data_IF_511770508377
#
_entry.id   IF_511770508377
#
_cell.length_a   1.000
_cell.length_b   1.000
_cell.length_c   1.000
_cell.angle_alpha   90.00
_cell.angle_beta   90.00
_cell.angle_gamma   90.00
#
_symmetry.space_group_name_H-M   'P 1'
#
loop_
_entity.id
_entity.type
_entity.pdbx_description
1 polymer ?
#
# COMPACT_ATOMS: atom_id res chain seq x y z
N UNK A 1 -22.32 19.68 9.11
CA UNK A 1 -21.25 18.91 9.74
C UNK A 1 -21.93 17.46 9.62
N UNK A 2 -22.67 16.61 8.58
CA UNK A 2 -23.36 15.71 8.90
C UNK A 2 -22.96 14.53 8.20
N UNK A 3 -22.48 14.47 6.63
CA UNK A 3 -21.85 13.51 5.87
C UNK A 3 -20.47 13.32 6.03
N UNK A 4 -19.52 13.47 7.35
CA UNK A 4 -18.30 13.26 8.08
C UNK A 4 -18.52 12.23 8.34
N UNK A 5 -19.50 12.07 9.70
CA UNK A 5 -19.54 10.85 10.08
C UNK A 5 -20.33 9.56 9.64
N UNK A 6 -20.97 10.11 8.79
CA UNK A 6 -21.79 8.53 8.16
C UNK A 6 -20.69 7.89 7.15
N UNK A 7 -19.92 8.70 6.62
CA UNK A 7 -19.14 8.28 5.59
C UNK A 7 -17.57 6.94 6.31
N UNK A 8 -17.32 7.43 7.02
CA UNK A 8 -16.54 6.77 8.35
C UNK A 8 -16.66 5.32 8.82
N UNK A 9 -17.96 5.80 9.00
CA UNK A 9 -19.01 4.61 9.71
C UNK A 9 -19.22 3.36 8.55
N UNK A 10 -19.59 4.40 7.90
CA UNK A 10 -19.79 3.06 6.24
C UNK A 10 -18.54 2.33 5.91
N UNK A 11 -17.29 2.92 5.80
CA UNK A 11 -16.07 2.62 5.33
C UNK A 11 -15.53 1.68 6.62
N UNK A 12 -15.70 1.27 7.76
CA UNK A 12 -15.30 0.89 8.93
C UNK A 12 -16.07 -0.70 8.82
N UNK A 13 -17.62 -0.74 8.45
CA UNK A 13 -18.64 -1.27 8.68
C UNK A 13 -18.45 -1.99 7.07
N UNK A 14 -18.02 -1.67 6.06
CA UNK A 14 -17.69 -2.07 4.64
C UNK A 14 -16.18 -3.35 5.01
N UNK A 15 -15.41 -2.56 5.76
CA UNK A 15 -13.92 -3.55 6.01
C UNK A 15 -14.05 -4.62 7.09
N UNK A 16 -15.52 -4.38 8.39
CA UNK A 16 -15.53 -5.55 8.92
C UNK A 16 -16.10 -6.65 7.97
N UNK A 17 -17.21 -6.33 6.80
CA UNK A 17 -18.12 -7.52 6.16
C UNK A 17 -17.00 -8.23 5.36
N UNK A 18 -16.05 -7.15 4.76
CA UNK A 18 -15.36 -7.70 3.60
C UNK A 18 -14.11 -8.88 4.64
N UNK A 19 -13.48 -8.70 5.48
CA UNK A 19 -12.75 -9.39 6.66
C UNK A 19 -13.53 -10.74 6.98
N UNK A 20 -14.87 -10.57 7.47
CA UNK A 20 -15.48 -12.11 8.12
C UNK A 20 -16.06 -12.76 6.89
N UNK A 21 -16.29 -12.08 5.41
CA UNK A 21 -16.39 -12.89 4.25
C UNK A 21 -14.86 -13.38 3.95
N UNK A 22 -14.23 -12.75 3.74
CA UNK A 22 -12.85 -12.93 3.66
C UNK A 22 -11.94 -14.43 4.04
N UNK A 23 -12.46 -14.35 5.34
CA UNK A 23 -11.79 -15.13 6.36
C UNK A 23 -12.53 -16.42 6.10
N UNK A 24 -13.81 -16.49 5.53
CA UNK A 24 -14.96 -17.79 5.57
C UNK A 24 -14.78 -17.90 3.92
N UNK A 25 -14.36 -17.47 2.69
CA UNK A 25 -14.17 -17.59 1.47
C UNK A 25 -13.15 -19.39 1.17
N UNK A 26 -13.61 -20.09 0.64
CA UNK A 26 -13.04 -21.23 0.35
C UNK A 26 -11.59 -21.06 -1.27
N UNK A 27 -10.57 -21.23 -0.69
CA UNK A 27 -9.32 -20.82 -1.86
C UNK A 27 -9.46 -22.00 -2.63
N UNK A 28 -9.37 -21.96 -3.80
CA UNK A 28 -9.35 -23.10 -4.75
C UNK A 28 -7.93 -23.96 -4.86
N UNK A 29 -7.26 -22.87 -4.45
CA UNK A 29 -5.40 -23.30 -4.64
C UNK A 29 -5.23 -24.25 -2.97
N UNK A 30 -6.01 -24.25 -2.12
CA UNK A 30 -5.43 -24.49 -1.07
C UNK A 30 -6.64 -25.68 -0.29
N UNK A 31 -7.14 -26.73 -1.30
CA UNK A 31 -7.78 -27.29 -1.46
C UNK A 31 -9.44 -27.07 -0.69
N UNK A 32 -10.03 -26.03 -1.34
CA UNK A 32 -10.98 -25.38 -0.89
C UNK A 32 -11.39 -25.20 0.78
N UNK A 33 -10.06 -25.32 1.55
CA UNK A 33 -10.00 -24.67 2.53
C UNK A 33 -10.26 -22.86 2.64
N UNK A 34 -10.87 -22.54 3.75
CA UNK A 34 -11.01 -21.11 3.69
C UNK A 34 -9.54 -20.61 5.04
N UNK A 35 -9.34 -18.86 4.73
CA UNK A 35 -8.41 -18.95 5.79
C UNK A 35 -8.30 -19.03 7.05
N UNK A 36 -9.57 -18.74 7.59
CA UNK A 36 -10.05 -19.28 8.80
C UNK A 36 -9.43 -20.45 9.29
N UNK A 37 -9.80 -21.72 8.11
CA UNK A 37 -9.23 -23.45 7.96
C UNK A 37 -8.05 -23.32 8.30
N UNK A 38 -7.38 -22.75 7.24
CA UNK A 38 -5.79 -22.53 7.11
C UNK A 38 -4.67 -22.43 8.24
N UNK A 39 -5.64 -21.29 8.74
CA UNK A 39 -5.16 -20.46 10.28
C UNK A 39 -4.77 -21.68 11.57
N UNK A 40 -6.48 -22.27 11.57
CA UNK A 40 -6.69 -23.20 12.52
C UNK A 40 -5.52 -24.55 12.56
N UNK A 41 -5.57 -24.86 11.04
CA UNK A 41 -4.48 -26.27 10.85
C UNK A 41 -3.43 -26.06 11.05
N UNK A 42 -2.91 -24.51 10.75
CA UNK A 42 -1.49 -24.35 10.59
C UNK A 42 -0.81 -24.06 12.36
N UNK A 43 -2.32 -23.53 13.16
CA UNK A 43 -1.35 -23.75 14.74
C UNK A 43 -1.82 -24.76 15.28
N UNK A 44 -2.56 -25.56 14.51
CA UNK A 44 -2.82 -26.84 15.46
C UNK A 44 -1.19 -28.17 14.88
N UNK A 45 -0.99 -27.61 12.78
CA UNK A 45 0.51 -28.37 12.96
C UNK A 45 2.06 -27.56 13.51
N UNK A 46 1.58 -26.39 14.27
CA UNK A 46 2.70 -25.93 15.20
C UNK A 46 2.74 -26.75 16.89
N UNK A 47 1.72 -26.76 17.07
CA UNK A 47 1.40 -26.80 18.61
C UNK A 47 1.99 -28.77 18.52
N UNK A 48 2.11 -29.42 17.40
CA UNK A 48 2.77 -30.63 17.61
C UNK A 48 4.07 -31.26 18.36
N UNK A 49 5.34 -30.22 17.66
CA UNK A 49 6.68 -30.33 17.61
C UNK A 49 7.08 -29.17 18.56
N UNK A 50 7.52 -29.49 19.58
CA UNK A 50 8.40 -29.00 20.81
C UNK A 50 7.67 -27.87 21.89
N UNK A 51 7.55 -28.26 23.13
CA UNK A 51 7.76 -27.39 24.46
C UNK A 51 8.94 -26.36 23.96
N UNK A 52 8.71 -25.39 23.68
CA UNK A 52 9.26 -24.17 24.05
C UNK A 52 9.48 -23.06 22.98
N UNK A 53 9.55 -23.43 21.79
CA UNK A 53 9.51 -22.36 20.48
C UNK A 53 8.05 -21.57 20.44
N UNK A 54 7.63 -21.25 20.66
CA UNK A 54 6.86 -19.96 20.91
C UNK A 54 7.81 -18.53 21.17
N UNK A 55 8.47 -18.75 19.78
CA UNK A 55 9.09 -16.90 19.35
C UNK A 55 8.02 -15.98 19.87
N UNK A 56 8.90 -15.74 21.06
CA UNK A 56 8.20 -14.42 22.08
C UNK A 56 7.70 -13.28 20.73
N UNK A 57 6.68 -13.09 20.44
CA UNK A 57 5.98 -12.22 19.45
C UNK A 57 6.98 -11.17 20.02
N UNK A 58 8.06 -10.61 19.59
CA UNK A 58 8.22 -9.57 19.96
C UNK A 58 7.47 -8.42 19.65
N UNK A 59 7.02 -7.48 21.03
CA UNK A 59 5.92 -6.77 21.09
C UNK A 59 6.71 -5.51 20.55
N UNK A 60 7.77 -5.30 20.37
CA UNK A 60 8.59 -4.33 19.72
C UNK A 60 8.92 -4.21 18.29
N UNK A 61 8.48 -5.43 17.56
CA UNK A 61 8.94 -5.44 16.27
C UNK A 61 8.04 -3.79 15.40
N UNK A 62 8.44 -2.91 15.40
CA UNK A 62 8.49 -1.86 14.40
C UNK A 62 8.25 -0.69 15.58
N UNK A 63 8.71 -1.02 16.72
CA UNK A 63 9.62 0.00 17.95
C UNK A 63 10.37 0.60 17.62
N UNK A 64 10.69 1.71 17.45
CA UNK A 64 12.36 2.66 17.14
C UNK A 64 12.70 3.17 18.51
N UNK A 65 13.02 2.51 19.49
CA UNK A 65 13.14 3.10 20.87
C UNK A 65 14.13 4.44 20.72
N UNK A 66 14.96 4.07 20.05
CA UNK A 66 16.09 4.63 19.61
C UNK A 66 15.83 5.66 18.56
N UNK A 67 14.24 6.05 18.13
CA UNK A 67 14.37 6.83 17.19
C UNK A 67 13.90 8.07 17.80
N UNK A 68 14.29 8.92 16.79
CA UNK A 68 13.98 10.75 16.92
C UNK A 68 12.30 10.12 17.49
N UNK A 69 12.01 11.28 18.86
CA UNK A 69 10.70 11.23 19.51
C UNK A 69 10.02 12.38 18.44
N UNK A 70 8.55 11.51 17.90
CA UNK A 70 7.68 12.39 17.16
C UNK A 70 7.17 13.57 17.89
N UNK A 71 8.04 14.77 17.62
CA UNK A 71 7.56 15.87 18.27
C UNK A 71 5.81 16.47 17.78
N UNK A 72 5.06 16.78 17.95
CA UNK A 72 3.89 16.70 17.81
C UNK A 72 3.97 18.12 16.74
N UNK A 73 5.43 18.44 16.50
CA UNK A 73 5.03 20.16 16.12
C UNK A 73 6.25 20.39 14.95
N UNK A 74 6.67 18.91 14.35
CA UNK A 74 7.18 19.13 13.22
C UNK A 74 6.61 19.32 11.61
N UNK A 75 6.68 20.59 11.34
CA UNK A 75 6.03 20.84 10.13
C UNK A 75 7.24 20.53 9.12
N UNK A 76 7.21 19.41 8.71
CA UNK A 76 7.93 18.84 7.80
C UNK A 76 7.68 19.72 6.49
N UNK A 77 8.68 21.07 6.40
CA UNK A 77 9.02 21.96 5.15
C UNK A 77 10.17 21.20 4.14
N UNK A 78 8.96 20.17 3.35
CA UNK A 78 9.15 20.26 2.62
C UNK A 78 10.12 21.44 1.15
N UNK A 79 11.33 21.22 0.54
CA UNK A 79 11.40 22.59 -0.02
C UNK A 79 11.28 22.38 -1.11
N UNK A 80 10.54 23.58 -1.90
CA UNK A 80 10.17 23.68 -3.03
C UNK A 80 11.15 22.85 -4.19
N UNK A 81 10.74 22.01 -5.04
CA UNK A 81 11.39 21.39 -6.13
C UNK A 81 10.95 22.02 -6.92
N UNK A 82 12.19 22.54 -7.92
CA UNK A 82 12.03 23.62 -9.32
C UNK A 82 11.88 22.32 -10.19
N UNK A 83 10.24 22.43 -10.84
CA UNK A 83 10.24 21.82 -11.88
C UNK A 83 11.03 22.36 -12.85
N UNK A 84 11.86 21.46 -14.38
CA UNK A 84 12.40 22.14 -15.00
C UNK A 84 11.97 22.53 -16.02
N UNK A 85 10.53 22.25 -15.75
CA UNK A 85 9.30 22.27 -17.36
C UNK A 85 8.41 23.52 -17.09
N UNK A 86 8.63 24.46 -18.04
CA UNK A 86 7.57 25.06 -17.61
C UNK A 86 5.87 24.89 -17.71
N UNK A 87 4.79 25.70 -17.08
CA UNK A 87 3.61 25.29 -17.41
C UNK A 87 3.21 24.83 -18.72
N UNK A 88 3.58 25.00 -19.88
CA UNK A 88 3.02 24.89 -21.03
C UNK A 88 3.73 23.78 -21.78
N UNK A 89 5.02 23.59 -21.45
CA UNK A 89 5.57 22.00 -21.50
C UNK A 89 5.20 20.75 -20.53
N UNK A 90 4.74 20.95 -19.15
CA UNK A 90 4.33 20.15 -18.17
C UNK A 90 2.28 19.85 -18.37
N UNK A 91 1.75 20.84 -19.47
CA UNK A 91 0.46 20.84 -19.78
C UNK A 91 0.43 20.31 -21.22
N UNK A 92 1.56 20.29 -21.90
CA UNK A 92 1.72 19.58 -22.97
C UNK A 92 2.33 17.72 -22.62
N UNK A 93 2.95 17.51 -22.04
CA UNK A 93 3.51 16.41 -21.16
C UNK A 93 2.00 15.96 -20.77
N UNK A 94 1.27 16.07 -20.04
CA UNK A 94 0.02 15.62 -19.84
C UNK A 94 -1.26 15.38 -20.68
N UNK A 95 -0.92 16.14 -21.84
CA UNK A 95 -1.81 15.51 -23.04
C UNK A 95 -1.53 14.19 -23.89
N UNK A 96 0.17 14.30 -23.48
CA UNK A 96 0.77 13.68 -24.90
C UNK A 96 0.87 11.72 -24.37
N UNK A 97 0.96 12.13 -22.36
CA UNK A 97 1.46 10.46 -21.74
C UNK A 97 0.68 10.69 -20.95
N UNK A 98 -0.52 9.31 -21.30
CA UNK A 98 -1.53 8.86 -20.08
C UNK A 98 -1.02 8.09 -19.14
N UNK A 99 -0.84 8.39 -17.79
CA UNK A 99 0.00 7.89 -17.01
C UNK A 99 -1.16 6.50 -16.67
N UNK A 100 -2.02 6.45 -16.45
CA UNK A 100 -2.98 5.72 -16.30
C UNK A 100 -3.39 4.45 -17.87
N UNK A 101 -2.52 4.86 -18.62
CA UNK A 101 -2.45 3.88 -19.78
C UNK A 101 -2.36 2.25 -19.15
N UNK A 102 -3.30 1.14 -19.78
CA UNK A 102 -2.82 0.17 -19.59
C UNK A 102 -0.99 -0.59 -20.62
N UNK A 103 -0.34 -0.73 -19.51
CA UNK A 103 0.77 -1.54 -20.14
C UNK A 103 1.52 -2.69 -19.35
N UNK A 104 1.66 -3.83 -20.63
CA UNK A 104 2.04 -5.16 -20.07
C UNK A 104 3.32 -5.35 -19.18
N UNK A 105 4.16 -4.07 -19.85
CA UNK A 105 5.73 -3.94 -19.29
C UNK A 105 5.64 -3.23 -18.20
N UNK A 106 4.80 -2.88 -17.21
CA UNK A 106 5.19 -2.53 -15.90
C UNK A 106 5.26 -0.97 -15.80
N UNK A 107 4.76 -0.37 -17.12
CA UNK A 107 5.10 0.88 -17.22
C UNK A 107 6.55 1.40 -17.92
N UNK A 108 7.33 0.44 -17.88
CA UNK A 108 8.86 1.20 -19.00
C UNK A 108 8.28 1.88 -19.76
N UNK A 109 7.21 1.66 -21.16
CA UNK A 109 7.16 2.72 -21.95
C UNK A 109 6.37 4.05 -21.55
N UNK A 110 5.75 4.03 -20.64
CA UNK A 110 5.18 5.79 -19.91
C UNK A 110 6.18 5.75 -19.54
N UNK A 111 6.99 5.67 -18.75
CA UNK A 111 8.63 5.79 -17.78
C UNK A 111 9.34 7.04 -19.54
N UNK A 112 9.96 6.05 -20.30
CA UNK A 112 10.56 6.10 -21.48
C UNK A 112 10.32 7.11 -22.46
N UNK A 113 9.03 7.32 -22.56
CA UNK A 113 7.94 8.23 -23.35
C UNK A 113 8.18 9.60 -22.53
N UNK A 114 7.71 9.81 -21.14
CA UNK A 114 8.26 10.78 -20.29
C UNK A 114 9.67 11.50 -20.21
N UNK A 115 10.50 10.95 -19.68
CA UNK A 115 12.01 11.09 -19.93
C UNK A 115 12.15 11.53 -21.12
N UNK A 116 12.33 11.14 -22.27
CA UNK A 116 12.58 11.70 -23.55
C UNK A 116 11.87 12.77 -23.95
N UNK A 117 10.73 13.31 -23.45
CA UNK A 117 9.97 14.61 -23.46
C UNK A 117 10.63 15.43 -22.70
N UNK A 118 11.29 14.98 -21.62
CA UNK A 118 12.14 15.49 -20.57
C UNK A 118 12.84 16.01 -21.15
N UNK A 119 13.97 15.21 -21.82
CA UNK A 119 15.41 15.60 -22.30
C UNK A 119 15.53 16.58 -23.50
N UNK A 120 14.02 16.45 -24.34
CA UNK A 120 14.16 17.08 -25.12
C UNK A 120 13.47 18.63 -24.95
N UNK A 121 13.06 18.92 -23.74
CA UNK A 121 12.46 20.60 -23.73
C UNK A 121 13.39 20.95 -22.76
N UNK A 122 14.49 20.18 -21.63
CA UNK A 122 15.55 21.15 -20.96
C UNK A 122 16.76 21.20 -22.26
N UNK A 123 16.98 20.41 -23.10
CA UNK A 123 18.07 20.61 -23.88
C UNK A 123 18.04 22.26 -25.04
#
# INVERSE_FOLDING_TARGET
MKMWHETVGNVFLENKVFRDTYSQHRLRTENNMCPLQLWISGMAMLHDDTENDFFPFDTHYGVDWDGPAVLDNEDITVPPENCPLSEEQLALLKQSVDPLQDCEDYGVPLYVAVRNFVYAAIA
#
